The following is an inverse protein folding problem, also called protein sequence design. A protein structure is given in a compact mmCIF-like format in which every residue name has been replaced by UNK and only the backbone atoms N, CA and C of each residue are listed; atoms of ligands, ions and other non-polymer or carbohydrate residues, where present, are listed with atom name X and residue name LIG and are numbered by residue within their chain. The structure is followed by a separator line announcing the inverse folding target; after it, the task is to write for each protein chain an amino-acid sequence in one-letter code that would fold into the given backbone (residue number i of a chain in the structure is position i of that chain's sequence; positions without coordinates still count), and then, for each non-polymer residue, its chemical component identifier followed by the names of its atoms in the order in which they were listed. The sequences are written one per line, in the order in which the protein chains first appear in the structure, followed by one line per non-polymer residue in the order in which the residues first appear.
data_IF_710559768513
#
_entry.id   IF_710559768513
#
_cell.length_a   1.000
_cell.length_b   1.000
_cell.length_c   1.000
_cell.angle_alpha   90.00
_cell.angle_beta   90.00
_cell.angle_gamma   90.00
#
_symmetry.space_group_name_H-M   'P 1'
#
loop_
_entity.id
_entity.type
_entity.pdbx_description
1 polymer ?
#
# COMPACT_ATOMS: atom_id res chain seq x y z
N UNK A 1 7.38 -38.83 49.12
CA UNK A 1 8.29 -40.44 49.53
C UNK A 1 8.08 -40.23 47.88
N UNK A 2 9.38 -40.92 47.47
CA UNK A 2 9.78 -41.82 46.16
C UNK A 2 9.16 -40.76 44.95
N UNK A 3 10.38 -40.17 43.79
CA UNK A 3 11.49 -40.11 43.16
C UNK A 3 12.01 -41.33 42.74
N UNK A 4 12.27 -41.02 41.43
CA UNK A 4 13.28 -41.69 40.07
C UNK A 4 13.01 -41.12 38.89
N UNK A 5 13.58 -40.28 38.28
CA UNK A 5 15.02 -40.36 37.91
C UNK A 5 15.13 -41.28 36.34
N UNK A 6 15.65 -40.64 35.08
CA UNK A 6 16.46 -40.20 34.47
C UNK A 6 17.57 -41.31 33.54
N UNK A 7 18.10 -40.98 32.36
CA UNK A 7 18.41 -40.97 31.38
C UNK A 7 18.92 -42.06 30.44
N UNK A 8 19.56 -41.47 28.90
CA UNK A 8 20.68 -42.31 28.37
C UNK A 8 20.93 -41.27 27.33
N UNK A 9 22.41 -40.70 26.86
CA UNK A 9 22.77 -40.21 25.65
C UNK A 9 24.05 -41.29 25.55
N UNK A 10 24.60 -40.65 24.62
CA UNK A 10 26.21 -41.36 24.25
C UNK A 10 26.23 -42.19 23.07
N UNK A 11 27.55 -41.98 22.24
CA UNK A 11 28.10 -41.65 21.84
C UNK A 11 28.84 -40.91 20.31
N UNK A 12 29.68 -40.06 20.32
CA UNK A 12 30.49 -39.83 18.94
C UNK A 12 31.62 -40.56 19.16
N UNK A 13 32.87 -40.21 17.87
CA UNK A 13 34.05 -40.61 17.25
C UNK A 13 34.05 -41.50 15.88
N UNK A 14 35.12 -41.12 15.18
CA UNK A 14 35.71 -40.02 15.01
C UNK A 14 36.63 -40.53 13.49
N UNK A 15 37.72 -39.23 13.10
CA UNK A 15 38.64 -39.40 12.94
C UNK A 15 38.46 -39.29 10.79
N UNK A 16 39.44 -38.30 10.36
CA UNK A 16 40.51 -37.36 10.00
C UNK A 16 41.06 -38.89 8.72
N UNK A 17 41.50 -37.92 7.61
CA UNK A 17 42.78 -37.80 7.03
C UNK A 17 42.79 -38.25 5.84
N UNK A 18 43.77 -37.75 4.76
CA UNK A 18 44.09 -38.17 3.86
C UNK A 18 44.24 -37.34 2.17
N UNK A 19 45.14 -36.18 2.26
CA UNK A 19 45.83 -35.01 1.28
C UNK A 19 46.04 -35.92 0.66
N UNK A 20 46.23 -35.34 -1.31
CA UNK A 20 47.19 -35.19 -2.26
C UNK A 20 47.01 -34.17 -2.94
N UNK A 21 48.10 -33.41 -3.23
CA UNK A 21 48.73 -32.57 -4.45
C UNK A 21 49.22 -33.25 -5.54
N UNK A 22 49.47 -33.12 -6.72
CA UNK A 22 50.36 -32.91 -7.37
C UNK A 22 49.68 -33.18 -8.78
N UNK A 23 49.77 -31.52 -10.09
CA UNK A 23 50.33 -30.97 -10.21
C UNK A 23 50.65 -31.01 -12.03
N UNK A 24 50.89 -30.30 -12.59
CA UNK A 24 49.97 -29.26 -13.96
C UNK A 24 50.50 -30.04 -15.31
N UNK A 25 50.83 -29.04 -16.49
CA UNK A 25 51.25 -28.46 -17.80
C UNK A 25 49.57 -29.41 -18.63
N UNK A 26 49.38 -28.99 -20.16
CA UNK A 26 49.54 -27.68 -20.44
C UNK A 26 48.38 -27.50 -21.58
N UNK A 27 48.82 -26.08 -22.29
CA UNK A 27 48.19 -25.91 -23.58
C UNK A 27 46.53 -25.52 -23.50
N UNK A 28 46.46 -24.24 -23.69
CA UNK A 28 45.46 -22.83 -23.97
C UNK A 28 45.99 -22.99 -25.60
N UNK A 29 44.93 -22.01 -26.04
CA UNK A 29 43.39 -21.76 -26.16
C UNK A 29 42.80 -21.71 -27.81
N UNK A 30 41.56 -21.83 -27.64
CA UNK A 30 40.86 -20.53 -28.28
C UNK A 30 39.38 -20.76 -28.38
N UNK A 31 38.40 -19.37 -27.16
CA UNK A 31 37.46 -19.05 -27.59
C UNK A 31 36.27 -19.78 -27.74
N UNK A 32 35.60 -19.12 -26.81
CA UNK A 32 34.01 -19.07 -26.75
C UNK A 32 32.30 -19.91 -27.01
N UNK A 33 31.57 -20.10 -25.76
CA UNK A 33 30.21 -20.50 -26.24
C UNK A 33 29.96 -20.62 -24.96
N UNK A 34 29.18 -19.59 -23.98
CA UNK A 34 28.67 -19.94 -22.94
C UNK A 34 27.54 -21.41 -22.73
N UNK A 35 27.75 -21.88 -21.50
CA UNK A 35 26.54 -23.12 -20.69
C UNK A 35 26.08 -22.41 -19.53
N UNK A 36 25.04 -22.37 -19.30
CA UNK A 36 24.21 -22.57 -18.36
C UNK A 36 24.65 -22.59 -17.17
N UNK A 37 24.40 -22.17 -15.88
CA UNK A 37 24.23 -22.50 -14.49
C UNK A 37 23.63 -21.78 -13.64
N UNK A 38 22.47 -22.45 -13.09
CA UNK A 38 21.78 -21.76 -11.98
C UNK A 38 22.41 -21.10 -10.81
N UNK A 39 21.77 -20.25 -10.42
CA UNK A 39 22.39 -19.23 -9.21
C UNK A 39 21.79 -19.36 -8.18
N UNK A 40 21.53 -20.55 -7.17
CA UNK A 40 20.61 -20.43 -6.08
C UNK A 40 21.47 -19.68 -5.09
N UNK A 41 20.71 -18.75 -4.25
CA UNK A 41 21.29 -17.67 -3.34
C UNK A 41 22.19 -17.81 -2.40
N UNK A 42 22.87 -16.66 -1.89
CA UNK A 42 23.54 -16.57 -0.46
C UNK A 42 23.37 -15.00 -0.36
N UNK A 43 22.27 -14.82 0.33
CA UNK A 43 22.12 -13.24 1.06
C UNK A 43 23.07 -12.87 2.10
N UNK A 44 24.14 -13.56 2.65
CA UNK A 44 25.04 -13.11 3.91
C UNK A 44 26.24 -13.06 3.45
N UNK A 45 26.84 -12.80 2.80
CA UNK A 45 28.31 -11.82 2.43
C UNK A 45 28.04 -10.96 1.42
N UNK A 46 28.11 -10.05 2.31
CA UNK A 46 28.59 -8.20 1.60
C UNK A 46 29.83 -8.30 1.24
N UNK A 47 29.94 -9.17 -0.04
CA UNK A 47 31.36 -8.25 -0.64
C UNK A 47 31.67 -6.65 -1.02
N UNK A 48 32.60 -6.48 -1.10
CA UNK A 48 33.15 -5.50 -1.15
C UNK A 48 33.09 -4.68 -1.92
N UNK A 49 32.35 -3.21 -1.44
CA UNK A 49 32.00 -2.53 -2.64
C UNK A 49 32.50 -2.35 -3.87
N UNK A 50 31.96 -2.65 -5.24
CA UNK A 50 32.65 -2.16 -6.23
C UNK A 50 32.06 -1.00 -6.77
N UNK A 51 33.03 -0.23 -7.39
CA UNK A 51 32.78 1.33 -7.76
C UNK A 51 31.60 1.14 -8.33
N UNK A 52 30.06 1.87 -8.56
CA UNK A 52 29.26 2.10 -9.26
C UNK A 52 29.80 1.99 -10.67
N UNK A 53 29.51 1.63 -11.50
CA UNK A 53 29.15 1.17 -12.92
C UNK A 53 28.27 2.68 -13.22
N UNK A 54 28.28 4.07 -13.48
CA UNK A 54 27.47 4.83 -13.94
C UNK A 54 26.27 4.67 -14.75
N UNK A 55 25.72 2.93 -14.54
CA UNK A 55 24.61 2.74 -15.60
C UNK A 55 23.60 2.19 -15.39
N UNK A 56 23.71 1.94 -13.99
CA UNK A 56 22.32 1.57 -13.32
C UNK A 56 22.14 2.57 -11.89
N UNK A 57 22.09 3.91 -11.94
CA UNK A 57 21.66 4.73 -11.31
C UNK A 57 19.65 4.59 -11.17
N UNK A 58 18.89 3.63 -10.46
CA UNK A 58 17.54 3.37 -10.33
C UNK A 58 17.28 4.90 -10.74
N UNK A 59 16.76 5.16 -11.80
CA UNK A 59 16.25 6.12 -11.99
C UNK A 59 14.47 6.10 -11.60
N UNK A 60 14.36 7.12 -10.64
CA UNK A 60 12.28 7.34 -10.13
C UNK A 60 12.05 7.26 -11.31
N UNK A 61 11.12 7.19 -11.65
CA UNK A 61 9.86 7.03 -12.60
C UNK A 61 8.75 8.06 -11.94
N UNK A 62 9.18 9.19 -12.87
CA UNK A 62 8.23 10.54 -12.67
C UNK A 62 7.04 11.05 -13.12
N UNK A 63 6.20 9.76 -13.70
CA UNK A 63 5.20 9.94 -14.42
C UNK A 63 4.42 8.76 -14.44
N UNK A 64 2.92 8.57 -14.71
CA UNK A 64 2.08 8.10 -15.31
C UNK A 64 2.30 7.31 -16.58
N UNK A 65 2.55 5.75 -16.98
CA UNK A 65 3.28 5.17 -18.27
C UNK A 65 4.83 5.16 -18.69
N UNK A 66 5.62 5.79 -17.51
CA UNK A 66 6.59 5.32 -18.11
C UNK A 66 7.43 4.03 -17.95
N UNK A 67 6.53 3.24 -17.35
CA UNK A 67 6.70 2.04 -16.95
C UNK A 67 6.78 1.21 -18.03
N UNK A 68 5.46 0.78 -19.08
CA UNK A 68 4.65 -0.01 -19.88
C UNK A 68 5.25 -0.13 -21.46
N UNK A 69 5.61 -1.43 -21.44
CA UNK A 69 5.98 -2.02 -22.94
C UNK A 69 4.74 -1.69 -23.62
N UNK A 70 5.12 -0.35 -24.42
CA UNK A 70 5.24 -0.25 -26.21
C UNK A 70 5.43 -1.60 -26.54
N UNK A 71 6.34 -2.29 -26.12
CA UNK A 71 6.60 -3.28 -26.83
C UNK A 71 5.50 -4.28 -27.81
N UNK A 72 6.48 -4.97 -28.83
CA UNK A 72 5.08 -5.47 -29.71
C UNK A 72 4.35 -6.71 -29.33
N UNK A 73 4.80 -7.12 -27.67
CA UNK A 73 4.44 -8.52 -27.07
C UNK A 73 3.34 -7.90 -26.19
N UNK A 74 3.17 -6.56 -25.69
CA UNK A 74 2.55 -5.88 -24.29
C UNK A 74 1.03 -7.02 -24.98
N UNK A 75 0.41 -7.55 -23.62
CA UNK A 75 -1.15 -8.25 -23.92
C UNK A 75 -2.16 -6.97 -23.74
N UNK A 76 -3.49 -7.20 -23.94
CA UNK A 76 -4.70 -6.06 -23.79
C UNK A 76 -4.28 -5.25 -22.16
N UNK A 77 -4.73 -6.66 -21.54
CA UNK A 77 -4.53 -6.24 -19.89
C UNK A 77 -3.50 -5.15 -19.17
N UNK A 78 -2.19 -6.02 -20.06
CA UNK A 78 -0.67 -4.63 -19.94
C UNK A 78 -1.12 -3.43 -20.29
N UNK A 79 -1.96 -2.77 -21.44
CA UNK A 79 -1.98 -1.90 -21.74
C UNK A 79 -3.11 -1.07 -20.96
N UNK A 80 -4.23 -1.97 -20.46
CA UNK A 80 -5.03 -1.26 -19.74
C UNK A 80 -4.20 -1.04 -18.32
N UNK A 81 -3.67 -1.57 -17.90
CA UNK A 81 -2.80 -1.24 -16.49
C UNK A 81 -1.75 -0.26 -17.01
N UNK A 82 -1.53 -0.04 -18.14
CA UNK A 82 -0.08 1.12 -18.75
C UNK A 82 -1.18 2.33 -18.58
N UNK A 83 -2.20 2.14 -18.93
CA UNK A 83 -3.01 3.39 -19.21
C UNK A 83 -3.69 3.99 -17.90
N UNK A 84 -4.22 3.42 -16.89
CA UNK A 84 -5.10 3.61 -16.06
C UNK A 84 -4.58 3.58 -14.56
N UNK A 85 -3.06 3.21 -14.31
CA UNK A 85 -2.44 3.17 -13.37
C UNK A 85 -1.15 3.00 -13.38
N UNK A 86 -0.14 3.40 -12.20
CA UNK A 86 1.41 3.70 -12.28
C UNK A 86 2.13 2.63 -11.72
N UNK A 87 1.89 1.03 -12.11
CA UNK A 87 2.26 0.37 -11.07
C UNK A 87 3.73 -0.08 -11.86
N UNK A 88 4.50 -0.45 -10.83
CA UNK A 88 6.09 -0.63 -11.37
C UNK A 88 6.16 -2.26 -11.55
N UNK A 89 6.85 -2.68 -12.80
CA UNK A 89 6.53 -3.90 -13.00
C UNK A 89 7.66 -4.89 -12.52
N UNK A 90 7.66 -6.33 -12.68
CA UNK A 90 8.61 -7.09 -12.44
C UNK A 90 7.69 -8.64 -11.95
N UNK A 91 6.81 -8.74 -13.18
CA UNK A 91 6.15 -10.21 -12.76
C UNK A 91 6.84 -10.63 -13.94
N UNK A 92 7.68 -11.91 -13.86
CA UNK A 92 8.09 -12.89 -14.99
C UNK A 92 6.84 -13.59 -14.87
N UNK A 93 6.47 -13.73 -15.83
CA UNK A 93 5.58 -14.55 -16.30
C UNK A 93 3.82 -14.60 -16.02
N UNK A 94 3.64 -13.95 -16.97
CA UNK A 94 1.97 -13.59 -17.12
C UNK A 94 1.69 -14.31 -17.86
N UNK A 95 2.36 -15.50 -17.99
CA UNK A 95 1.25 -16.81 -19.15
C UNK A 95 0.25 -17.65 -18.27
N UNK A 96 0.44 -17.49 -17.20
CA UNK A 96 -1.07 -17.70 -15.97
C UNK A 96 -2.32 -16.78 -16.08
N UNK A 97 -2.73 -15.60 -16.67
CA UNK A 97 -3.79 -14.97 -16.75
C UNK A 97 -4.84 -14.88 -17.64
N UNK A 98 -3.78 -15.44 -18.87
CA UNK A 98 -4.36 -15.88 -20.19
C UNK A 98 -4.29 -17.26 -20.16
N UNK A 99 -4.73 -18.47 -19.39
CA UNK A 99 -5.36 -19.01 -20.09
C UNK A 99 -5.66 -19.23 -21.67
N UNK A 100 -5.20 -19.84 -22.36
CA UNK A 100 -5.56 -20.02 -24.02
C UNK A 100 -7.18 -20.24 -24.22
N UNK A 101 -8.03 -19.76 -23.35
CA UNK A 101 -9.48 -19.78 -23.15
C UNK A 101 -10.21 -18.79 -23.40
N UNK A 102 -9.58 -17.66 -23.38
CA UNK A 102 -10.26 -16.14 -23.92
C UNK A 102 -12.27 -16.17 -23.51
N UNK A 103 -12.39 -15.46 -22.73
CA UNK A 103 -13.54 -14.75 -23.20
C UNK A 103 -12.24 -12.71 -23.71
N UNK A 104 -12.96 -12.91 -24.69
CA UNK A 104 -12.62 -11.42 -25.12
C UNK A 104 -12.38 -10.35 -24.16
N UNK A 105 -11.60 -9.46 -23.97
CA UNK A 105 -12.29 -8.16 -23.02
C UNK A 105 -13.45 -8.01 -23.59
N UNK A 106 -14.00 -7.41 -22.63
CA UNK A 106 -15.34 -6.65 -22.76
C UNK A 106 -15.49 -5.10 -23.01
N UNK A 107 -15.47 -4.55 -24.19
CA UNK A 107 -15.48 -3.07 -24.55
C UNK A 107 -16.62 -2.89 -24.40
N UNK A 108 -17.07 -2.15 -23.72
CA UNK A 108 -18.37 -0.88 -23.53
C UNK A 108 -18.50 -0.13 -24.60
N UNK A 109 -18.03 0.98 -24.57
CA UNK A 109 -17.80 1.91 -26.08
C UNK A 109 -17.62 3.59 -25.49
N UNK A 110 -18.02 4.49 -26.38
CA UNK A 110 -17.54 6.05 -25.75
C UNK A 110 -18.76 6.68 -25.00
N UNK A 111 -19.32 5.89 -24.39
CA UNK A 111 -20.91 6.43 -24.31
C UNK A 111 -21.67 5.45 -23.02
N UNK A 112 -22.46 6.21 -22.38
CA UNK A 112 -22.91 5.56 -21.22
C UNK A 112 -23.76 4.31 -21.43
N UNK A 113 -23.28 3.53 -20.56
CA UNK A 113 -23.05 1.77 -20.93
C UNK A 113 -23.44 1.32 -19.55
N UNK A 114 -23.83 0.12 -19.82
CA UNK A 114 -24.44 -0.86 -18.77
C UNK A 114 -24.02 -2.41 -18.74
N UNK A 115 -23.14 -3.03 -17.98
CA UNK A 115 -22.85 -3.44 -17.86
C UNK A 115 -23.09 -4.75 -16.83
N UNK A 116 -23.49 -6.44 -16.67
CA UNK A 116 -24.10 -6.45 -15.48
C UNK A 116 -22.96 -8.26 -15.77
N UNK A 117 -21.91 -8.59 -15.70
CA UNK A 117 -21.28 -10.15 -15.36
C UNK A 117 -22.35 -11.04 -14.84
N UNK A 118 -21.32 -12.31 -15.09
CA UNK A 118 -21.93 -13.63 -15.16
C UNK A 118 -22.19 -13.42 -13.49
N UNK A 119 -23.57 -14.13 -12.93
CA UNK A 119 -23.83 -14.34 -11.36
C UNK A 119 -24.14 -16.45 -11.80
N UNK A 120 -23.29 -17.57 -11.98
CA UNK A 120 -23.68 -18.30 -11.95
C UNK A 120 -24.45 -18.99 -10.16
N UNK A 121 -23.36 -18.53 -8.93
CA UNK A 121 -23.77 -18.93 -8.22
C UNK A 121 -22.53 -19.67 -7.32
N UNK A 122 -21.57 -19.31 -8.21
CA UNK A 122 -20.08 -20.11 -7.72
C UNK A 122 -19.00 -19.26 -8.21
N UNK A 123 -18.46 -18.36 -7.07
CA UNK A 123 -17.77 -17.77 -6.60
C UNK A 123 -16.04 -18.59 -7.02
N UNK A 124 -15.35 -18.07 -7.91
CA UNK A 124 -14.04 -18.20 -8.26
C UNK A 124 -12.92 -18.54 -6.97
N UNK A 125 -12.28 -19.60 -7.04
CA UNK A 125 -11.36 -19.83 -5.76
C UNK A 125 -10.05 -19.15 -6.83
N UNK A 126 -10.49 -17.40 -6.38
CA UNK A 126 -9.44 -17.02 -7.07
C UNK A 126 -8.55 -16.29 -5.46
N UNK A 127 -7.74 -15.65 -5.60
CA UNK A 127 -7.07 -14.40 -4.62
C UNK A 127 -6.62 -13.50 -5.52
N UNK A 128 -6.69 -12.10 -4.74
CA UNK A 128 -6.19 -11.00 -5.26
C UNK A 128 -4.56 -11.08 -4.72
N UNK A 129 -3.61 -11.08 -5.20
CA UNK A 129 -1.84 -10.38 -4.45
C UNK A 129 -1.41 -9.34 -5.22
N UNK A 130 -0.49 -8.65 -4.41
CA UNK A 130 0.52 -7.81 -4.79
C UNK A 130 1.96 -8.34 -5.48
N UNK A 131 1.99 -7.76 -6.54
CA UNK A 131 3.60 -7.90 -7.01
C UNK A 131 4.53 -6.36 -7.24
N UNK A 132 5.15 -6.11 -6.32
CA UNK A 132 5.34 -4.59 -6.34
C UNK A 132 4.60 -3.38 -6.57
N UNK A 133 3.02 -3.73 -5.78
CA UNK A 133 1.88 -2.62 -6.12
C UNK A 133 0.90 -2.78 -6.76
N UNK A 134 1.24 -3.92 -8.42
CA UNK A 134 0.72 -4.53 -9.22
C UNK A 134 -0.57 -5.09 -9.13
N UNK A 135 -1.62 -5.24 -8.65
CA UNK A 135 -2.45 -6.34 -8.66
C UNK A 135 -2.87 -7.11 -9.07
N UNK A 136 -2.47 -9.00 -9.09
CA UNK A 136 -2.47 -9.65 -9.74
C UNK A 136 -3.59 -10.71 -9.22
N UNK A 137 -4.09 -11.65 -10.06
CA UNK A 137 -5.15 -12.55 -9.72
C UNK A 137 -4.18 -13.76 -9.36
N UNK A 138 -4.13 -14.50 -8.15
CA UNK A 138 -3.78 -16.06 -8.45
C UNK A 138 -4.97 -17.28 -8.37
N UNK A 139 -4.71 -17.68 -9.31
CA UNK A 139 -5.87 -19.06 -9.59
C UNK A 139 -5.35 -20.35 -9.00
N UNK A 140 -6.40 -20.57 -8.32
CA UNK A 140 -6.27 -22.17 -7.59
C UNK A 140 -6.98 -23.10 -8.49
N UNK A 141 -7.28 -22.94 -9.00
CA UNK A 141 -8.19 -24.14 -9.98
C UNK A 141 -8.69 -23.06 -11.62
N UNK A 142 -9.20 -24.13 -12.37
CA UNK A 142 -9.68 -23.85 -13.76
C UNK A 142 -10.32 -22.37 -13.90
N UNK A 143 -10.39 -21.08 -13.16
CA UNK A 143 -11.08 -20.33 -12.80
C UNK A 143 -10.61 -19.49 -14.28
N UNK A 144 -11.62 -18.45 -14.41
CA UNK A 144 -11.59 -17.15 -15.23
C UNK A 144 -11.25 -16.04 -14.77
N UNK A 145 -10.77 -15.18 -15.48
CA UNK A 145 -10.80 -13.85 -15.00
C UNK A 145 -11.32 -12.88 -15.86
N UNK A 146 -12.39 -12.33 -15.58
CA UNK A 146 -12.67 -11.46 -16.71
C UNK A 146 -12.21 -9.82 -17.02
N UNK A 147 -11.48 -8.96 -17.61
CA UNK A 147 -11.43 -7.73 -18.27
C UNK A 147 -12.45 -7.27 -18.63
N UNK A 148 -13.02 -5.65 -18.10
CA UNK A 148 -13.97 -5.36 -18.49
C UNK A 148 -13.22 -3.64 -18.39
N UNK A 149 -13.44 -3.25 -19.70
CA UNK A 149 -13.20 -1.25 -20.19
C UNK A 149 -14.80 -0.99 -20.77
N UNK A 150 -14.94 -0.39 -19.73
CA UNK A 150 -15.83 1.30 -19.84
C UNK A 150 -15.44 2.20 -20.90
N UNK A 151 -14.28 2.62 -21.03
CA UNK A 151 -13.89 3.76 -21.84
C UNK A 151 -14.24 4.88 -21.74
N UNK A 152 -15.33 4.99 -21.85
CA UNK A 152 -16.18 6.61 -21.84
C UNK A 152 -17.65 6.41 -21.42
N UNK A 153 -17.95 7.43 -21.13
CA UNK A 153 -19.13 7.63 -20.93
C UNK A 153 -19.33 7.67 -19.31
N UNK A 154 -20.42 8.15 -18.93
CA UNK A 154 -20.43 7.94 -17.18
C UNK A 154 -21.58 6.22 -17.28
N UNK A 155 -20.66 4.75 -16.98
CA UNK A 155 -21.11 3.71 -17.13
C UNK A 155 -21.41 3.02 -15.70
N UNK A 156 -22.70 1.96 -16.03
CA UNK A 156 -22.68 1.56 -14.94
C UNK A 156 -22.45 -0.48 -14.90
N UNK A 157 -21.22 -0.50 -13.76
CA UNK A 157 -20.20 -1.58 -14.17
C UNK A 157 -21.20 -2.83 -13.07
N UNK A 158 -21.42 -4.00 -13.29
CA UNK A 158 -21.34 -5.08 -11.82
C UNK A 158 -20.80 -6.32 -12.73
N UNK A 159 -19.55 -6.02 -11.45
CA UNK A 159 -18.82 -7.76 -11.82
C UNK A 159 -19.83 -8.83 -11.58
N UNK A 160 -19.06 -9.74 -11.89
CA UNK A 160 -19.91 -11.18 -11.68
C UNK A 160 -19.29 -12.01 -10.48
N UNK A 161 -19.06 -13.24 -10.58
CA UNK A 161 -18.82 -14.11 -9.52
C UNK A 161 -17.62 -14.61 -9.79
N UNK A 162 -16.93 -14.67 -10.86
CA UNK A 162 -15.56 -14.47 -11.51
C UNK A 162 -14.56 -13.12 -11.14
N UNK A 163 -13.25 -13.56 -10.72
CA UNK A 163 -12.75 -12.30 -10.81
C UNK A 163 -12.74 -11.15 -11.88
N UNK A 164 -12.25 -10.62 -11.09
CA UNK A 164 -12.08 -9.47 -12.64
C UNK A 164 -11.08 -8.41 -12.39
N UNK A 165 -10.38 -8.18 -13.31
CA UNK A 165 -10.31 -6.32 -13.61
C UNK A 165 -11.54 -5.51 -14.50
N UNK A 166 -11.92 -4.27 -13.47
CA UNK A 166 -13.02 -3.60 -14.07
C UNK A 166 -11.90 -2.27 -14.33
N UNK A 167 -12.21 -1.52 -15.41
CA UNK A 167 -12.15 -0.21 -15.68
C UNK A 167 -13.09 0.43 -15.69
N UNK A 168 -13.30 1.83 -15.33
CA UNK A 168 -14.39 2.85 -15.87
C UNK A 168 -13.91 3.34 -16.70
N UNK A 169 -12.70 4.53 -16.97
CA UNK A 169 -12.45 4.92 -17.83
C UNK A 169 -12.42 6.67 -17.82
N UNK A 170 -13.21 6.99 -18.51
CA UNK A 170 -13.48 8.61 -18.35
C UNK A 170 -15.16 8.69 -18.36
N UNK A 171 -15.12 9.45 -17.29
CA UNK A 171 -16.77 9.79 -16.84
C UNK A 171 -17.35 9.61 -15.49
N UNK A 172 -18.32 9.66 -14.75
CA UNK A 172 -18.99 9.40 -13.44
C UNK A 172 -19.10 8.00 -13.42
N UNK A 173 -18.52 7.27 -13.63
CA UNK A 173 -18.96 5.71 -13.03
C UNK A 173 -19.22 5.26 -12.24
N UNK A 174 -20.07 4.18 -12.00
CA UNK A 174 -20.47 3.36 -11.19
C UNK A 174 -20.13 1.73 -11.24
N UNK A 175 -19.58 1.26 -10.37
CA UNK A 175 -19.20 0.13 -10.25
C UNK A 175 -18.85 -0.79 -8.87
N UNK A 176 -19.87 -1.68 -8.93
CA UNK A 176 -20.22 -2.77 -8.12
C UNK A 176 -19.30 -4.07 -8.49
N UNK A 177 -18.81 -4.12 -7.57
CA UNK A 177 -18.27 -5.93 -7.61
C UNK A 177 -18.89 -6.96 -6.80
N UNK A 178 -18.79 -7.50 -7.37
CA UNK A 178 -19.47 -9.31 -7.00
C UNK A 178 -19.12 -9.99 -6.00
N UNK A 179 -19.13 -11.33 -6.32
CA UNK A 179 -18.70 -11.94 -5.08
C UNK A 179 -17.49 -12.69 -5.26
N UNK A 180 -16.69 -12.14 -6.19
CA UNK A 180 -14.76 -12.44 -6.31
C UNK A 180 -14.16 -11.70 -6.07
N UNK A 181 -12.85 -11.45 -5.80
CA UNK A 181 -11.85 -10.42 -5.76
C UNK A 181 -11.84 -9.62 -6.73
N UNK A 182 -11.65 -8.31 -6.94
CA UNK A 182 -11.61 -7.70 -8.14
C UNK A 182 -10.40 -6.70 -7.76
N UNK A 183 -9.78 -6.32 -9.16
CA UNK A 183 -8.97 -4.86 -9.25
C UNK A 183 -9.81 -3.74 -10.05
N UNK A 184 -10.37 -3.22 -9.60
CA UNK A 184 -10.95 -2.01 -9.72
C UNK A 184 -10.25 -0.65 -9.65
N UNK A 185 -10.83 0.20 -11.04
CA UNK A 185 -10.11 1.25 -11.53
C UNK A 185 -11.43 2.20 -12.03
N UNK A 186 -11.54 3.00 -11.46
CA UNK A 186 -12.19 4.26 -11.89
C UNK A 186 -12.01 4.85 -13.03
N UNK A 187 -11.21 5.74 -13.06
CA UNK A 187 -10.58 6.35 -14.52
C UNK A 187 -10.22 8.04 -13.99
N UNK A 188 -11.25 8.39 -15.04
CA UNK A 188 -11.28 9.80 -15.29
C UNK A 188 -12.72 10.24 -14.59
N UNK A 189 -13.02 11.25 -13.38
CA UNK A 189 -14.57 10.81 -13.07
C UNK A 189 -14.82 11.46 -11.54
N UNK A 190 -16.08 11.22 -11.10
CA UNK A 190 -16.18 11.07 -9.83
C UNK A 190 -17.23 9.97 -10.11
N UNK A 191 -16.26 8.95 -9.24
CA UNK A 191 -16.59 7.64 -9.63
C UNK A 191 -17.06 6.81 -8.03
N UNK A 192 -18.11 5.68 -8.74
CA UNK A 192 -18.45 5.23 -7.10
C UNK A 192 -18.06 3.66 -7.76
N UNK A 193 -17.32 3.24 -6.30
CA UNK A 193 -16.59 1.62 -6.62
C UNK A 193 -17.08 1.48 -5.21
N UNK A 194 -18.13 0.33 -5.17
CA UNK A 194 -19.16 -0.62 -3.92
C UNK A 194 -18.32 -2.22 -4.07
N UNK A 195 -17.41 -2.73 -3.64
CA UNK A 195 -16.63 -3.73 -3.51
C UNK A 195 -17.20 -4.95 -3.01
N UNK A 196 -16.77 -5.66 -2.87
CA UNK A 196 -17.63 -7.40 -2.28
C UNK A 196 -17.63 -7.61 -1.44
N UNK A 197 -19.23 -7.83 -0.97
CA UNK A 197 -19.39 -8.75 0.23
C UNK A 197 -19.19 -10.34 0.23
N UNK A 198 -18.42 -10.57 0.36
CA UNK A 198 -17.72 -12.31 1.29
C UNK A 198 -16.56 -12.04 0.70
N UNK A 199 -15.10 -12.22 1.48
CA UNK A 199 -14.21 -12.99 1.28
C UNK A 199 -13.96 -13.86 2.58
N UNK A 200 -13.00 -14.27 2.53
CA UNK A 200 -12.35 -15.21 3.66
C UNK A 200 -11.03 -13.77 4.36
N UNK A 201 -11.21 -14.06 5.80
CA UNK A 201 -10.24 -13.15 6.56
C UNK A 201 -8.68 -13.45 6.25
N UNK A 202 -8.12 -14.37 5.59
CA UNK A 202 -6.77 -14.50 5.18
C UNK A 202 -5.96 -13.86 3.89
N UNK A 203 -7.01 -13.70 2.91
CA UNK A 203 -6.22 -12.35 1.56
C UNK A 203 -7.06 -11.16 1.35
N UNK A 204 -6.46 -10.55 0.53
CA UNK A 204 -6.66 -9.06 -0.52
C UNK A 204 -8.45 -9.76 -1.19
N UNK A 205 -9.69 -8.71 -0.74
CA UNK A 205 -10.60 -8.97 -1.48
C UNK A 205 -11.06 -8.03 -2.24
N UNK A 206 -10.55 -6.83 -2.29
CA UNK A 206 -10.71 -6.01 -3.57
C UNK A 206 -9.38 -4.85 -3.45
N UNK A 207 -8.90 -4.58 -4.76
CA UNK A 207 -7.91 -3.39 -5.26
C UNK A 207 -8.87 -2.20 -5.18
N UNK A 208 -8.95 -1.58 -5.28
CA UNK A 208 -10.17 -0.31 -5.40
C UNK A 208 -9.14 1.18 -5.45
N UNK A 209 -9.37 1.67 -6.79
CA UNK A 209 -8.41 2.85 -7.43
C UNK A 209 -9.69 3.73 -7.91
N UNK A 210 -9.93 4.79 -7.11
CA UNK A 210 -11.11 5.98 -7.72
C UNK A 210 -10.55 6.34 -9.11
N UNK A 211 -9.01 7.06 -9.04
CA UNK A 211 -8.46 7.62 -10.03
C UNK A 211 -8.19 9.24 -9.89
N UNK A 212 -9.06 9.59 -10.85
CA UNK A 212 -9.09 11.49 -10.76
C UNK A 212 -10.00 12.10 -10.98
N UNK A 213 -10.77 12.32 -9.76
CA UNK A 213 -11.96 13.67 -9.16
C UNK A 213 -12.16 13.24 -7.75
N UNK A 214 -13.34 13.29 -7.66
CA UNK A 214 -13.89 13.06 -5.90
C UNK A 214 -14.75 11.63 -6.33
N UNK A 215 -14.13 10.63 -5.29
CA UNK A 215 -14.50 9.59 -5.54
C UNK A 215 -15.25 8.78 -4.34
N UNK A 216 -15.86 7.75 -4.31
CA UNK A 216 -16.44 7.39 -3.05
C UNK A 216 -16.35 5.90 -3.66
N UNK A 217 -15.29 5.02 -2.50
CA UNK A 217 -15.20 3.83 -2.67
C UNK A 217 -15.50 3.37 -0.83
N UNK A 218 -16.09 2.40 -1.45
CA UNK A 218 -16.55 1.53 -0.25
C UNK A 218 -15.88 -0.08 -0.37
N UNK A 219 -14.82 -0.61 0.35
CA UNK A 219 -13.97 -1.92 0.13
C UNK A 219 -15.05 -3.06 0.68
N UNK A 220 -15.62 -3.02 1.40
CA UNK A 220 -17.01 -3.88 1.62
C UNK A 220 -16.89 -5.12 2.93
N UNK A 221 -16.57 -6.07 2.70
CA UNK A 221 -15.73 -7.33 3.64
C UNK A 221 -14.64 -7.82 3.14
N UNK A 222 -13.92 -8.25 4.14
CA UNK A 222 -12.39 -9.12 3.93
C UNK A 222 -11.25 -7.47 4.03
N UNK A 223 -9.95 -8.22 3.89
CA UNK A 223 -9.14 -6.97 3.81
C UNK A 223 -8.96 -6.40 2.13
N UNK A 224 -8.99 -5.36 2.26
CA UNK A 224 -9.31 -4.21 1.33
C UNK A 224 -7.99 -3.65 1.04
N UNK A 225 -7.32 -3.26 0.04
CA UNK A 225 -6.77 -2.21 -0.62
C UNK A 225 -7.74 -1.07 -1.27
N UNK A 226 -7.67 0.42 -0.91
CA UNK A 226 -8.64 1.22 -1.32
C UNK A 226 -7.61 2.46 -1.41
N UNK A 227 -7.60 3.43 -2.50
CA UNK A 227 -6.72 4.45 -2.73
C UNK A 227 -8.09 5.17 -3.84
N UNK A 228 -7.92 6.21 -2.70
CA UNK A 228 -9.21 7.22 -3.69
C UNK A 228 -8.59 8.11 -4.63
N UNK A 229 -7.22 8.87 -4.55
CA UNK A 229 -6.58 9.07 -6.07
C UNK A 229 -5.58 10.02 -5.85
N UNK A 230 -5.08 10.31 -7.18
CA UNK A 230 -4.01 11.44 -8.17
C UNK A 230 -2.80 10.65 -7.91
N UNK A 231 -2.23 10.29 -9.18
CA UNK A 231 -1.14 10.08 -9.70
C UNK A 231 -0.05 11.12 -10.36
N UNK A 232 -0.54 12.52 -10.31
CA UNK A 232 0.44 13.29 -10.97
C UNK A 232 0.69 14.50 -9.33
N UNK A 233 2.19 15.02 -10.09
CA UNK A 233 2.81 15.50 -9.09
C UNK A 233 2.36 17.37 -9.19
N UNK A 234 1.20 17.84 -9.61
CA UNK A 234 1.02 19.00 -10.37
C UNK A 234 -0.86 19.40 -9.46
N UNK A 235 -1.14 18.04 -8.38
CA UNK A 235 -2.34 18.67 -7.08
C UNK A 235 -3.26 20.16 -7.64
N UNK A 236 -3.53 20.23 -9.11
CA UNK A 236 -4.26 20.86 -9.18
C UNK A 236 -6.29 20.83 -9.59
N UNK A 237 -6.81 20.00 -8.86
CA UNK A 237 -7.69 19.54 -9.02
C UNK A 237 -8.75 18.86 -7.72
N UNK A 238 -10.09 19.66 -7.22
CA UNK A 238 -9.97 19.06 -6.81
C UNK A 238 -10.70 17.77 -6.63
N UNK A 239 -9.83 16.62 -5.49
CA UNK A 239 -9.53 14.99 -5.15
C UNK A 239 -10.13 14.46 -4.24
N UNK A 240 -11.10 15.29 -3.52
CA UNK A 240 -11.91 15.24 -2.21
C UNK A 240 -12.56 13.74 -1.99
N UNK A 241 -11.76 12.57 -1.63
CA UNK A 241 -12.57 11.33 -1.02
C UNK A 241 -13.27 11.19 0.00
N UNK A 242 -13.93 10.24 -0.85
CA UNK A 242 -14.94 9.56 0.60
C UNK A 242 -14.37 7.98 0.46
N UNK A 243 -13.62 7.30 1.65
CA UNK A 243 -12.87 5.94 1.43
C UNK A 243 -13.11 5.61 2.75
N UNK A 244 -13.89 4.17 2.57
CA UNK A 244 -14.42 3.18 3.68
C UNK A 244 -13.77 1.67 3.86
N UNK A 245 -13.15 1.51 4.16
CA UNK A 245 -12.96 -0.20 4.19
C UNK A 245 -13.56 -1.24 4.43
N UNK A 246 -14.56 -1.10 5.29
CA UNK A 246 -15.11 -1.00 5.87
C UNK A 246 -15.59 -2.34 7.04
N UNK A 247 -15.35 -3.83 6.58
CA UNK A 247 -15.20 -4.65 7.75
C UNK A 247 -13.95 -5.59 7.38
N UNK A 248 -12.72 -6.10 8.08
CA UNK A 248 -11.40 -6.46 7.86
C UNK A 248 -10.59 -5.57 7.92
N UNK A 249 -9.16 -6.30 7.87
CA UNK A 249 -8.01 -5.37 8.19
C UNK A 249 -7.30 -4.04 6.83
N UNK A 250 -7.96 -3.34 6.70
CA UNK A 250 -8.16 -3.04 5.62
C UNK A 250 -6.89 -1.73 5.76
N UNK A 251 -6.43 -1.73 4.39
CA UNK A 251 -5.33 0.04 4.18
C UNK A 251 -6.05 0.53 2.82
N UNK A 252 -5.90 1.85 3.48
CA UNK A 252 -6.81 3.02 2.91
C UNK A 252 -5.58 3.83 2.53
N UNK A 253 -5.79 4.61 1.74
CA UNK A 253 -4.99 5.37 1.21
C UNK A 253 -5.59 6.97 0.21
N UNK A 254 -6.04 7.91 1.02
CA UNK A 254 -6.63 9.38 0.43
C UNK A 254 -6.34 9.90 -0.91
N UNK A 255 -5.39 10.37 -0.81
CA UNK A 255 -4.44 10.79 -1.73
C UNK A 255 -4.77 12.58 -1.58
N UNK A 256 -4.54 13.21 -2.87
CA UNK A 256 -4.17 14.76 -2.52
C UNK A 256 -5.84 15.03 -1.51
N UNK A 257 -5.57 16.23 -1.47
CA UNK A 257 -6.80 16.83 -1.10
C UNK A 257 -7.32 17.08 0.40
N UNK A 258 -8.92 16.90 0.09
CA UNK A 258 -9.70 16.94 2.10
C UNK A 258 -10.55 15.80 1.37
N UNK A 259 -9.96 15.30 2.74
CA UNK A 259 -10.19 13.24 2.49
C UNK A 259 -10.88 13.07 3.79
N UNK A 260 -12.26 11.99 3.29
CA UNK A 260 -13.23 11.64 4.42
C UNK A 260 -12.53 10.12 4.37
N UNK A 261 -11.68 9.40 5.52
CA UNK A 261 -11.32 8.07 5.68
C UNK A 261 -11.86 7.51 6.80
N UNK A 262 -12.68 6.29 6.51
CA UNK A 262 -12.83 5.39 7.66
C UNK A 262 -12.46 3.82 7.49
N UNK A 263 -11.54 3.42 8.24
CA UNK A 263 -10.97 2.13 8.49
C UNK A 263 -12.72 1.17 8.60
N UNK A 264 -12.91 1.16 9.56
CA UNK A 264 -14.26 0.43 9.96
C UNK A 264 -14.17 -0.45 11.04
N UNK A 265 -14.15 -1.96 10.73
CA UNK A 265 -13.84 -2.67 11.95
C UNK A 265 -12.34 -3.98 11.24
N UNK A 266 -11.57 -4.05 12.20
CA UNK A 266 -10.40 -4.71 12.07
C UNK A 266 -9.16 -3.73 12.62
N UNK A 267 -8.33 -4.39 12.25
CA UNK A 267 -6.62 -3.56 12.53
C UNK A 267 -6.35 -2.74 10.96
N UNK A 268 -6.77 -1.57 11.30
CA UNK A 268 -6.91 -0.86 9.40
C UNK A 268 -5.13 0.10 9.89
N UNK A 269 -5.14 0.40 8.68
CA UNK A 269 -4.07 1.40 8.39
C UNK A 269 -4.45 2.50 7.35
N UNK A 270 -4.81 3.76 7.86
CA UNK A 270 -5.27 4.67 7.12
C UNK A 270 -3.76 5.69 6.48
N UNK A 271 -3.50 5.91 5.78
CA UNK A 271 -2.83 6.97 5.27
C UNK A 271 -3.75 7.99 4.64
N UNK A 272 -3.75 9.37 5.11
CA UNK A 272 -4.08 10.41 4.35
C UNK A 272 -3.62 11.19 2.46
N UNK A 273 -2.43 10.48 2.60
CA UNK A 273 -2.07 11.35 0.83
C UNK A 273 -1.51 9.36 0.67
N UNK A 274 -1.80 8.95 0.97
CA UNK A 274 -0.28 7.45 0.65
C UNK A 274 -0.83 7.29 -1.11
N UNK A 275 0.26 6.94 -1.77
CA UNK A 275 -0.08 6.20 -3.09
C UNK A 275 -0.16 4.61 -3.19
N UNK A 276 -0.60 4.01 -4.29
CA UNK A 276 -0.54 2.69 -4.84
C UNK A 276 0.61 1.87 -4.62
N UNK A 277 1.54 3.10 -5.13
CA UNK A 277 3.29 2.78 -5.21
C UNK A 277 3.89 2.73 -3.72
N UNK A 278 3.62 2.62 -2.78
CA UNK A 278 4.27 2.82 -1.06
C UNK A 278 5.45 1.94 -1.17
N UNK A 279 5.46 0.23 -2.04
CA UNK A 279 6.17 -0.93 -1.91
C UNK A 279 7.48 -0.51 -2.59
N UNK A 280 7.72 0.76 -3.59
CA UNK A 280 9.15 0.58 -4.49
C UNK A 280 10.31 1.61 -3.26
N UNK A 281 9.67 1.59 -2.14
CA UNK A 281 10.90 1.94 -0.96
C UNK A 281 11.45 3.13 -1.33
N UNK A 282 11.67 3.76 -2.19
CA UNK A 282 12.00 5.28 -2.33
C UNK A 282 11.28 6.02 -2.04
N UNK A 283 9.84 6.12 -2.33
CA UNK A 283 8.83 7.53 -1.67
C UNK A 283 8.76 7.18 -0.01
N UNK A 284 8.74 6.04 0.60
CA UNK A 284 8.81 6.19 1.84
C UNK A 284 9.87 7.06 2.63
N UNK A 285 10.76 7.22 1.60
CA UNK A 285 11.97 8.11 2.56
C UNK A 285 12.15 9.56 2.20
N UNK A 286 10.84 10.31 1.52
CA UNK A 286 10.97 12.07 1.48
C UNK A 286 10.11 12.10 2.40
N UNK A 287 9.98 13.37 3.39
CA UNK A 287 9.41 13.49 4.18
C UNK A 287 8.04 14.61 3.22
N UNK A 288 8.30 15.17 2.45
CA UNK A 288 7.51 15.71 1.70
C UNK A 288 6.34 15.20 1.42
N UNK A 289 6.48 14.19 1.03
CA UNK A 289 5.40 13.40 0.34
C UNK A 289 4.75 13.11 1.38
N UNK A 290 4.50 13.26 2.60
CA UNK A 290 3.52 12.99 3.75
C UNK A 290 2.89 14.61 4.19
N UNK A 291 2.66 15.25 3.11
CA UNK A 291 2.28 16.47 3.66
C UNK A 291 1.76 17.40 2.34
N UNK A 292 0.46 17.24 2.16
CA UNK A 292 -0.58 18.55 1.23
C UNK A 292 -0.60 19.55 1.79
N UNK A 293 -0.96 19.62 3.12
CA UNK A 293 -1.61 20.85 3.82
C UNK A 293 -2.82 20.98 3.60
N UNK A 294 -3.62 20.16 2.97
CA UNK A 294 -5.31 19.92 2.82
C UNK A 294 -5.81 19.63 4.83
N UNK A 295 -6.89 19.11 4.46
CA UNK A 295 -7.26 18.92 5.95
C UNK A 295 -8.79 17.34 5.80
N UNK A 296 -7.97 16.78 5.62
CA UNK A 296 -8.14 15.27 6.60
C UNK A 296 -9.40 14.76 7.38
N UNK A 297 -10.05 13.89 7.77
CA UNK A 297 -10.90 12.99 8.51
C UNK A 297 -10.65 12.08 8.38
N UNK A 298 -9.87 11.15 9.67
CA UNK A 298 -9.64 10.13 9.50
C UNK A 298 -10.36 8.95 10.84
N UNK A 299 -10.56 8.19 10.72
CA UNK A 299 -11.54 7.47 11.85
C UNK A 299 -11.19 5.76 11.25
N UNK A 300 -10.56 5.52 12.94
CA UNK A 300 -9.82 4.12 12.48
C UNK A 300 -11.02 3.36 12.47
N UNK A 301 -11.71 3.18 13.82
CA UNK A 301 -12.70 2.28 13.88
C UNK A 301 -12.84 1.42 15.55
N UNK A 302 -13.54 0.10 14.73
CA UNK A 302 -13.16 -0.61 15.87
C UNK A 302 -11.55 -1.20 15.58
N UNK A 303 -10.64 -1.46 16.35
CA UNK A 303 -9.74 -2.42 16.15
C UNK A 303 -8.34 -1.53 16.40
N UNK A 304 -6.91 -1.86 16.64
CA UNK A 304 -6.14 -1.64 16.60
C UNK A 304 -5.21 -0.94 15.57
N UNK A 305 -5.80 0.51 15.25
CA UNK A 305 -5.45 1.20 14.23
C UNK A 305 -4.12 1.95 13.96
N UNK A 306 -3.65 2.16 12.36
CA UNK A 306 -2.64 2.96 12.39
C UNK A 306 -3.01 4.11 11.65
N UNK A 307 -3.06 5.29 11.87
CA UNK A 307 -3.33 6.69 11.83
C UNK A 307 -2.72 7.46 11.10
N UNK A 308 -2.30 7.85 9.68
CA UNK A 308 -0.63 8.29 8.83
C UNK A 308 -1.34 9.68 8.63
N UNK A 309 -1.76 10.79 8.84
CA UNK A 309 -1.82 11.86 8.59
C UNK A 309 -0.85 13.12 9.39
N UNK A 310 -0.86 14.19 8.78
CA UNK A 310 -0.11 15.66 8.47
C UNK A 310 -0.62 16.37 9.75
N UNK A 311 0.01 17.42 9.94
CA UNK A 311 -0.71 18.87 10.08
C UNK A 311 -1.78 19.67 9.81
N UNK A 312 -2.75 19.90 10.17
CA UNK A 312 -4.25 19.88 9.93
C UNK A 312 -5.44 18.67 10.07
N UNK A 313 -5.06 17.69 9.95
CA UNK A 313 -6.06 16.84 10.03
C UNK A 313 -6.48 16.67 10.91
N UNK A 314 -7.54 15.72 11.18
CA UNK A 314 -8.38 15.48 12.34
C UNK A 314 -8.38 13.63 12.47
N UNK A 315 -8.08 12.83 13.36
CA UNK A 315 -7.70 11.40 13.39
C UNK A 315 -8.58 11.47 14.65
N UNK A 316 -8.99 10.11 14.78
CA UNK A 316 -9.92 9.62 15.57
C UNK A 316 -9.80 8.07 15.70
N UNK A 317 -9.29 7.39 17.06
CA UNK A 317 -8.82 6.17 16.45
C UNK A 317 -9.91 5.00 16.55
N UNK A 318 -10.79 5.13 17.33
CA UNK A 318 -12.25 4.72 17.80
C UNK A 318 -11.88 3.51 19.13
N UNK A 319 -12.22 2.28 19.09
CA UNK A 319 -11.92 1.82 19.80
C UNK A 319 -10.83 0.82 19.81
N UNK A 320 -9.79 0.45 20.51
CA UNK A 320 -8.70 -0.36 20.88
C UNK A 320 -7.21 0.83 21.16
N UNK A 321 -6.24 0.27 20.98
CA UNK A 321 -4.81 0.91 20.82
C UNK A 321 -4.46 0.96 19.55
N UNK A 322 -4.52 2.49 19.72
CA UNK A 322 -4.33 3.04 18.72
C UNK A 322 -3.35 3.75 18.44
N UNK A 323 -2.25 3.80 17.01
CA UNK A 323 -1.20 4.65 16.59
C UNK A 323 -1.41 5.82 15.68
N UNK A 324 -1.39 7.24 16.35
CA UNK A 324 -1.10 7.98 15.28
C UNK A 324 -0.18 8.26 15.09
N UNK A 325 0.56 8.91 13.49
CA UNK A 325 1.47 8.58 13.44
C UNK A 325 1.77 10.14 12.50
N UNK A 326 1.86 11.15 12.98
CA UNK A 326 1.64 12.94 12.81
C UNK A 326 3.11 12.94 11.85
N UNK A 327 3.07 13.18 10.50
CA UNK A 327 4.20 14.03 9.88
C UNK A 327 4.15 15.54 9.95
N UNK A 328 5.54 16.23 10.98
CA UNK A 328 5.02 17.55 11.01
C UNK A 328 6.21 18.46 10.79
N UNK A 329 5.79 19.46 9.25
CA UNK A 329 6.58 20.57 8.98
C UNK A 329 6.52 21.00 9.81
N UNK A 330 8.04 21.80 10.52
CA UNK A 330 7.96 22.98 11.54
C UNK A 330 8.10 24.39 10.60
N UNK A 331 7.85 24.26 9.41
CA UNK A 331 8.49 25.42 7.98
C UNK A 331 6.98 25.53 7.60
N UNK A 332 6.35 24.58 7.49
CA UNK A 332 4.25 24.97 7.02
C UNK A 332 3.91 25.78 7.87
N UNK A 333 3.77 26.39 8.84
CA UNK A 333 3.02 26.99 9.83
C UNK A 333 2.85 26.68 11.41
N UNK A 334 1.69 27.70 11.56
CA UNK A 334 0.63 27.38 12.96
C UNK A 334 0.29 26.53 13.31
N UNK A 335 -0.05 25.69 11.99
CA UNK A 335 -1.17 24.31 12.16
C UNK A 335 -0.64 23.30 13.23
N UNK A 336 -1.67 22.92 13.40
CA UNK A 336 -1.58 21.45 14.16
C UNK A 336 -3.04 19.99 13.59
N UNK A 337 -2.29 18.82 13.96
CA UNK A 337 -3.07 17.89 14.07
C UNK A 337 -4.09 18.25 15.46
N UNK A 338 -5.41 17.08 15.31
CA UNK A 338 -6.09 16.86 16.37
C UNK A 338 -6.78 15.63 16.18
N UNK A 339 -6.44 15.18 17.80
CA UNK A 339 -6.63 13.35 17.71
C UNK A 339 -8.07 13.53 18.80
N UNK A 340 -8.94 12.90 18.34
CA UNK A 340 -10.20 13.63 18.90
C UNK A 340 -10.84 12.40 20.28
N UNK A 341 -10.05 11.28 20.40
CA UNK A 341 -10.38 10.67 21.22
C UNK A 341 -9.08 9.87 22.06
N UNK A 342 -8.00 10.53 22.19
CA UNK A 342 -7.27 9.61 22.04
C UNK A 342 -6.73 9.07 23.80
N UNK A 343 -6.65 8.06 24.16
CA UNK A 343 -6.88 7.22 25.56
C UNK A 343 -5.43 6.81 25.73
N UNK A 344 -4.81 7.72 27.02
CA UNK A 344 -3.78 8.11 27.54
C UNK A 344 -3.05 6.44 28.12
N UNK A 345 -1.99 6.28 28.21
CA UNK A 345 -1.62 4.54 28.26
C UNK A 345 -2.16 3.23 28.14
N UNK A 346 -2.91 3.97 26.81
CA UNK A 346 -3.79 2.72 25.38
C UNK A 346 -3.07 3.26 23.89
N UNK A 347 -2.83 4.09 24.07
CA UNK A 347 -3.08 4.54 22.67
C UNK A 347 -1.65 5.30 22.37
N UNK A 348 -0.83 5.79 21.27
CA UNK A 348 0.44 6.48 20.88
C UNK A 348 -0.05 7.02 20.50
N UNK A 349 1.15 8.07 20.20
CA UNK A 349 1.28 9.16 19.41
C UNK A 349 2.98 9.09 18.62
N UNK A 350 3.02 8.95 17.79
CA UNK A 350 4.51 9.05 16.80
C UNK A 350 4.56 10.48 16.20
N UNK A 351 5.76 10.98 16.70
CA UNK A 351 5.46 12.60 15.53
C UNK A 351 7.02 12.05 14.86
N UNK A 352 6.97 12.18 13.73
CA UNK A 352 8.15 12.16 12.32
C UNK A 352 8.17 13.69 12.15
N UNK A 353 9.07 14.16 12.16
CA UNK A 353 9.94 15.84 11.94
C UNK A 353 10.90 15.75 10.74
N UNK A 354 10.57 17.30 9.89
CA UNK A 354 11.58 17.56 9.09
C UNK A 354 13.05 16.71 9.20
N UNK A 355 13.78 16.45 8.15
CA UNK A 355 15.01 16.30 8.23
C UNK A 355 15.93 17.07 8.38
N UNK A 356 15.67 18.31 8.24
CA UNK A 356 16.57 19.33 8.48
C UNK A 356 16.77 19.51 9.95
N UNK A 357 15.57 19.55 10.69
CA UNK A 357 15.53 19.36 12.02
C UNK A 357 16.41 18.73 12.89
N UNK A 358 17.50 20.00 13.77
CA UNK A 358 18.85 18.85 14.49
C UNK A 358 18.33 18.07 16.08
N UNK A 359 18.19 16.69 15.20
CA UNK A 359 18.19 15.58 16.54
C UNK A 359 18.36 15.95 18.06
N UNK A 360 19.33 16.63 18.46
CA UNK A 360 19.67 16.61 19.47
C UNK A 360 18.96 17.91 19.99
N UNK A 361 18.26 18.83 19.47
CA UNK A 361 18.06 19.82 20.03
C UNK A 361 16.50 19.57 20.25
N UNK A 362 15.99 18.34 20.11
CA UNK A 362 14.38 18.14 20.16
C UNK A 362 14.09 18.48 21.74
N UNK A 363 12.71 19.54 21.55
CA UNK A 363 12.45 19.17 23.37
C UNK A 363 10.63 19.38 23.29
N UNK A 364 10.19 18.02 23.69
CA UNK A 364 8.76 17.69 23.70
C UNK A 364 8.47 18.12 25.26
N UNK A 365 7.19 19.23 25.03
CA UNK A 365 6.53 19.06 26.31
C UNK A 365 5.25 18.53 26.03
N UNK A 366 4.51 18.00 26.93
CA UNK A 366 3.15 17.52 27.08
C UNK A 366 1.99 18.16 28.18
N UNK A 367 1.16 18.89 28.11
CA UNK A 367 0.56 19.36 29.09
C UNK A 367 -0.97 19.69 28.95
N UNK A 368 -1.33 19.91 29.92
CA UNK A 368 -2.88 20.18 29.81
C UNK A 368 -3.60 21.40 29.21
N UNK A 369 -4.37 21.71 28.70
CA UNK A 369 -4.82 23.01 28.44
C UNK A 369 -5.04 23.65 29.22
N UNK A 370 -5.47 25.06 29.09
CA UNK A 370 -5.50 26.21 30.02
C UNK A 370 -6.75 26.00 30.74
N UNK A 371 -7.85 25.28 29.73
CA UNK A 371 -9.10 25.00 30.69
C UNK A 371 -8.74 23.63 31.75
N UNK A 372 -8.06 22.83 30.99
CA UNK A 372 -7.49 21.29 31.33
C UNK A 372 -8.32 20.16 30.85
N UNK A 373 -8.90 20.39 29.72
CA UNK A 373 -10.13 19.55 28.80
C UNK A 373 -8.93 18.67 28.01
N UNK A 374 -7.90 18.93 27.93
CA UNK A 374 -7.22 18.63 26.27
C UNK A 374 -5.91 18.59 26.88
N UNK A 375 -5.03 17.50 26.07
CA UNK A 375 -3.53 17.57 26.05
C UNK A 375 -3.01 18.19 24.61
N UNK A 376 -2.38 19.23 25.27
CA UNK A 376 -1.27 19.97 24.65
C UNK A 376 -0.04 19.31 24.06
N UNK A 377 0.61 18.63 22.87
CA UNK A 377 1.67 18.15 22.65
C UNK A 377 2.34 19.39 22.05
N UNK A 378 3.81 20.10 22.58
CA UNK A 378 4.81 21.08 22.08
C UNK A 378 5.78 20.74 21.91
N UNK A 379 6.63 20.49 20.69
CA UNK A 379 7.80 20.71 20.18
C UNK A 379 8.17 21.85 19.59
N UNK A 380 9.64 21.66 20.17
CA UNK A 380 10.55 22.85 19.84
C UNK A 380 9.92 24.18 20.40
N UNK A 381 8.76 24.16 21.55
CA UNK A 381 7.90 24.87 21.83
C UNK A 381 6.94 25.86 20.99
N UNK A 382 6.76 25.05 19.87
CA UNK A 382 5.43 24.83 19.07
C UNK A 382 4.12 23.39 19.25
N UNK A 383 2.78 23.69 19.24
CA UNK A 383 1.91 23.26 19.35
C UNK A 383 2.17 22.29 18.16
N UNK A 384 2.24 21.25 18.03
CA UNK A 384 2.41 19.96 16.80
C UNK A 384 0.84 19.31 16.93
N UNK A 385 0.53 19.03 18.07
CA UNK A 385 -0.96 18.37 18.09
C UNK A 385 -1.88 18.62 19.21
N UNK A 386 -2.85 18.51 18.98
CA UNK A 386 -4.51 18.52 20.22
C UNK A 386 -4.70 17.04 20.37
N UNK A 387 -4.94 16.49 21.77
CA UNK A 387 -5.52 15.75 21.85
C UNK A 387 -6.65 15.77 23.14
N UNK A 388 -7.64 15.96 22.12
CA UNK A 388 -8.90 16.50 22.79
C UNK A 388 -9.37 15.31 23.82
N UNK A 389 -9.88 15.51 24.97
CA UNK A 389 -10.80 14.98 26.11
C UNK A 389 -9.71 14.16 26.79
N UNK A 390 -8.26 14.46 26.69
CA UNK A 390 -7.18 13.55 26.89
C UNK A 390 -6.17 14.18 27.58
N UNK A 391 -6.30 15.37 28.76
CA UNK A 391 -5.84 16.05 29.87
C UNK A 391 -4.76 15.31 30.97
N UNK A 392 -4.81 13.93 30.62
CA UNK A 392 -4.34 13.11 31.49
C UNK A 392 -2.72 12.39 30.28
N UNK A 393 -3.01 12.49 28.78
CA UNK A 393 -1.86 12.19 28.29
C UNK A 393 -0.12 12.67 28.98
N UNK A 394 0.77 12.02 28.74
CA UNK A 394 2.14 12.60 28.75
C UNK A 394 3.27 11.76 28.14
N UNK A 395 4.59 12.82 28.28
CA UNK A 395 5.54 12.09 27.19
C UNK A 395 5.74 11.13 27.58
N UNK A 396 5.04 9.75 28.19
CA UNK A 396 5.27 8.50 27.92
C UNK A 396 4.44 7.60 26.82
N UNK A 397 3.50 8.66 26.35
CA UNK A 397 2.47 8.29 25.65
C UNK A 397 2.44 8.33 23.87
N UNK A 398 3.80 9.51 23.69
CA UNK A 398 4.61 9.71 22.70
C UNK A 398 6.35 10.25 22.65
N UNK A 399 6.33 9.84 21.33
CA UNK A 399 7.33 9.65 20.50
C UNK A 399 7.88 10.35 19.47
N UNK A 400 8.94 10.83 19.24
CA UNK A 400 9.41 12.36 18.36
C UNK A 400 10.43 11.69 17.63
N UNK A 401 10.59 11.70 16.44
CA UNK A 401 11.95 11.44 15.62
C UNK A 401 12.73 12.38 14.55
N UNK A 402 13.95 12.38 14.24
CA UNK A 402 13.70 13.46 12.81
C UNK A 402 13.72 11.54 11.79
N UNK A 403 13.09 12.04 10.74
CA UNK A 403 13.29 10.90 9.87
C UNK A 403 14.56 11.40 8.97
N UNK A 404 15.62 10.53 8.82
CA UNK A 404 16.82 10.63 7.52
C UNK A 404 16.49 10.69 6.14
N UNK A 405 16.56 11.89 5.36
CA UNK A 405 16.20 11.39 3.80
C UNK A 405 17.38 10.46 3.70
N UNK A 406 16.61 9.03 3.27
CA UNK A 406 18.19 7.69 3.26
C UNK A 406 18.16 7.80 1.40
N UNK A 407 17.81 8.39 0.69
CA UNK A 407 18.13 8.82 -0.50
C UNK A 407 18.36 10.13 -0.67
N UNK A 408 19.27 11.33 0.31
CA UNK A 408 19.40 12.24 -0.25
C UNK A 408 20.51 13.00 -0.84
#
# INVERSE_FOLDING_TARGET
MFLGLVPAAFMAEGFLEGSKEVEPDDVQPTTNGQTTGEATGDFLNPGSPQSPDDGDVLNPIDQPGEGAGEGPDATFLDKLLAENTDAIYGLQDYDKVTDDRDPDPVRLGDGDDVFVGSSDGTASDAALQLFNGTPFVDLQEDGLVEVIDGQGGDDTITTGDDASFAFGGAGDDLITVGAAPAAVFGGEGNDQIVGAYTANEDQYSGYLDGGLGNDSILGGEGIDLIFGGQHDDTGDGPDNDTLSGGAGDDQIAGGYGADEISGGTGDDILNHLGHAMENSGAERSSFDWHIDGDSDTLDGGEGNDTLIFDRFDIATGGEGADNFHLYSDQDAGLGHATVTDFVSGEDFLRITLDPDVDPDTIALDVSPSDDGADGVVTVNGEVVAILQGAPGATVADIYVEVMEEVYA
#
